data_IF_322682083909
#
_entry.id   IF_322682083909
#
_cell.length_a   1.000
_cell.length_b   1.000
_cell.length_c   1.000
_cell.angle_alpha   90.00
_cell.angle_beta   90.00
_cell.angle_gamma   90.00
#
_symmetry.space_group_name_H-M   'P 1'
#
loop_
_entity.id
_entity.type
_entity.pdbx_description
1 polymer ?
#
# COMPACT_ATOMS: atom_id res chain seq x y z
N UNK A 1 -13.81 3.87 14.77
CA UNK A 1 -13.92 4.01 13.27
C UNK A 1 -13.35 5.32 12.66
N UNK A 2 -12.44 6.05 12.23
CA UNK A 2 -12.08 6.91 12.42
C UNK A 2 -12.75 7.48 10.71
N UNK A 3 -13.06 8.95 10.23
CA UNK A 3 -13.87 9.11 9.08
C UNK A 3 -12.70 9.42 7.77
N UNK A 4 -12.95 9.28 6.48
CA UNK A 4 -12.32 9.70 5.05
C UNK A 4 -11.17 11.06 5.47
N UNK A 5 -12.41 11.88 5.98
CA UNK A 5 -11.38 13.35 5.85
C UNK A 5 -10.23 13.46 7.48
N UNK A 6 -10.62 12.63 8.09
CA UNK A 6 -9.55 12.72 9.17
C UNK A 6 -8.39 11.54 9.00
N UNK A 7 -8.50 10.79 8.14
CA UNK A 7 -7.61 9.67 7.62
C UNK A 7 -6.50 10.97 6.23
N UNK A 8 -7.42 11.57 5.46
CA UNK A 8 -6.74 12.20 4.60
C UNK A 8 -5.67 13.23 5.07
N UNK A 9 -6.36 13.78 6.27
CA UNK A 9 -5.67 14.99 7.06
C UNK A 9 -4.47 14.61 7.27
N UNK A 10 -4.62 13.31 7.91
CA UNK A 10 -3.43 12.79 8.73
C UNK A 10 -2.36 12.37 7.49
N UNK A 11 -2.90 12.10 6.70
CA UNK A 11 -1.87 11.50 5.91
C UNK A 11 -1.45 12.90 5.31
N UNK A 12 -1.87 13.61 4.61
CA UNK A 12 -1.13 15.06 3.84
C UNK A 12 -0.43 15.71 4.94
N UNK A 13 -0.11 15.16 6.22
CA UNK A 13 0.98 16.03 7.20
C UNK A 13 2.72 15.46 6.62
N UNK A 14 2.31 14.31 5.59
CA UNK A 14 3.44 13.53 5.46
C UNK A 14 4.56 14.18 4.30
N UNK A 15 5.92 14.13 3.99
CA UNK A 15 6.20 14.94 2.93
C UNK A 15 5.84 14.70 1.68
N UNK A 16 5.22 13.39 1.08
CA UNK A 16 5.22 13.06 -0.21
C UNK A 16 3.57 14.07 -0.80
N UNK A 17 3.18 14.24 0.44
CA UNK A 17 1.94 15.29 0.36
C UNK A 17 2.20 16.67 0.67
N UNK A 18 3.32 17.19 1.02
CA UNK A 18 3.74 18.83 0.95
C UNK A 18 3.19 19.48 0.04
N UNK A 19 2.47 20.81 0.72
CA UNK A 19 1.62 21.75 -0.27
C UNK A 19 0.69 20.64 -1.32
N UNK A 20 0.39 19.72 -0.87
CA UNK A 20 -1.04 18.76 -2.00
C UNK A 20 -1.80 19.16 -1.72
N UNK A 21 -3.05 19.51 -1.71
CA UNK A 21 -4.44 18.95 -1.50
C UNK A 21 -4.56 17.80 -1.38
N UNK A 22 -5.20 17.01 -0.55
CA UNK A 22 -5.75 15.56 -0.52
C UNK A 22 -7.09 15.67 -0.46
N UNK A 23 -7.76 15.72 -1.56
CA UNK A 23 -9.58 15.55 -1.63
C UNK A 23 -10.02 14.40 -2.33
N UNK A 24 -9.37 13.31 -1.74
CA UNK A 24 -9.84 11.83 -1.92
C UNK A 24 -8.86 11.26 -1.76
N UNK A 25 -9.36 9.15 -1.57
CA UNK A 25 -8.57 8.46 -1.45
C UNK A 25 -7.43 8.04 -2.39
N UNK A 26 -7.68 8.92 -3.77
CA UNK A 26 -7.26 8.59 -4.92
C UNK A 26 -5.99 10.03 -5.72
N UNK A 27 -6.26 10.98 -4.71
CA UNK A 27 -4.97 12.13 -4.91
C UNK A 27 -3.53 11.26 -4.81
N UNK A 28 -3.28 12.00 -5.98
CA UNK A 28 -1.84 11.37 -6.74
C UNK A 28 -0.40 12.71 -5.66
N UNK A 29 -0.08 11.95 -5.07
CA UNK A 29 0.94 12.85 -4.32
C UNK A 29 2.23 13.16 -5.18
N UNK A 30 3.92 13.65 -4.56
CA UNK A 30 4.57 13.63 -5.33
C UNK A 30 4.99 12.12 -5.15
N UNK A 31 6.23 11.86 -6.31
CA UNK A 31 6.84 10.33 -6.88
C UNK A 31 5.69 9.42 -6.73
N UNK A 32 4.15 10.09 -7.35
CA UNK A 32 3.19 9.01 -7.83
C UNK A 32 2.62 8.50 -6.52
N UNK A 33 2.96 8.63 -5.06
CA UNK A 33 2.47 8.09 -3.95
C UNK A 33 0.81 8.46 -3.97
N UNK A 34 0.07 7.65 -3.17
CA UNK A 34 -1.34 7.40 -3.12
C UNK A 34 -1.57 7.40 -1.30
N UNK A 35 -2.91 8.05 -0.69
CA UNK A 35 -3.14 7.48 0.63
C UNK A 35 -2.69 6.06 0.71
N UNK A 36 -3.34 5.21 0.00
CA UNK A 36 -3.03 4.04 0.24
C UNK A 36 -1.92 3.41 0.66
N UNK A 37 -0.71 4.57 -0.45
CA UNK A 37 0.36 3.49 -0.49
C UNK A 37 1.16 4.00 1.36
N UNK A 38 0.75 5.77 1.46
CA UNK A 38 1.04 5.78 2.86
C UNK A 38 0.49 4.93 4.33
N UNK A 39 -0.64 4.34 4.21
CA UNK A 39 -1.71 3.63 5.27
C UNK A 39 -0.96 2.53 5.32
N UNK A 40 -0.32 1.93 3.88
CA UNK A 40 0.26 0.72 3.95
C UNK A 40 1.77 0.55 4.58
N UNK A 41 2.36 1.54 4.22
CA UNK A 41 3.85 1.92 4.83
C UNK A 41 3.45 2.19 6.44
N UNK A 42 2.88 3.03 6.96
CA UNK A 42 2.11 2.67 8.35
C UNK A 42 1.80 1.50 9.23
N UNK A 43 1.35 0.21 8.06
CA UNK A 43 0.48 -0.46 8.60
C UNK A 43 -0.48 0.09 9.14
N UNK A 44 -1.46 1.06 8.92
CA UNK A 44 -2.66 1.21 9.60
C UNK A 44 -4.03 0.84 8.94
N UNK A 45 -3.95 -0.22 9.19
CA UNK A 45 -5.00 -0.91 8.74
C UNK A 45 -6.87 -0.75 8.93
N UNK A 46 -6.68 0.44 9.72
CA UNK A 46 -7.96 1.21 9.58
C UNK A 46 -8.21 2.10 8.64
N UNK A 47 -7.12 2.75 8.33
CA UNK A 47 -7.46 3.64 7.62
C UNK A 47 -6.92 3.32 6.26
N UNK A 48 -6.21 1.64 5.45
CA UNK A 48 -6.61 0.73 4.71
C UNK A 48 -8.11 0.73 4.25
N UNK A 49 -8.59 0.42 5.09
CA UNK A 49 -10.07 -0.48 5.04
C UNK A 49 -11.03 0.78 4.79
N UNK A 50 -11.16 2.09 5.45
CA UNK A 50 -11.69 3.48 5.17
C UNK A 50 -11.35 3.78 3.71
N UNK A 51 -10.00 3.38 3.49
CA UNK A 51 -9.48 4.36 1.73
C UNK A 51 -9.94 3.39 0.64
N UNK A 52 -10.25 2.01 0.84
CA UNK A 52 -10.64 0.68 -0.42
C UNK A 52 -12.00 1.11 -0.11
N UNK A 53 -12.96 0.98 1.07
CA UNK A 53 -14.31 1.65 1.22
C UNK A 53 -14.74 2.70 0.53
N UNK A 54 -14.11 3.81 0.29
CA UNK A 54 -14.20 4.86 0.26
C UNK A 54 -13.69 4.86 -1.92
N UNK A 55 -13.08 4.24 -2.40
CA UNK A 55 -12.75 3.62 -3.32
C UNK A 55 -11.12 4.18 -4.02
N UNK A 56 -10.23 3.72 -2.93
CA UNK A 56 -8.89 3.72 -3.11
C UNK A 56 -8.80 2.61 -3.95
N UNK A 57 -7.87 2.51 -5.19
CA UNK A 57 -7.21 1.57 -6.11
C UNK A 57 -6.43 1.09 -4.97
N UNK A 58 -6.79 -0.68 -4.72
CA UNK A 58 -5.91 -1.15 -4.45
C UNK A 58 -4.76 -1.78 -4.92
N UNK A 59 -4.91 -1.80 -6.60
CA UNK A 59 -3.59 -1.98 -7.47
C UNK A 59 -2.92 -0.75 -7.64
N UNK A 60 -3.13 0.18 -7.65
CA UNK A 60 -2.63 1.21 -8.03
C UNK A 60 -0.96 1.58 -7.90
N UNK A 61 -0.17 1.61 -8.92
CA UNK A 61 1.20 1.33 -9.34
C UNK A 61 1.55 2.94 -8.82
N UNK A 62 2.46 2.98 -7.63
CA UNK A 62 2.93 3.96 -7.65
C UNK A 62 4.64 4.45 -8.12
N UNK A 63 5.49 4.95 -7.05
CA UNK A 63 6.77 5.05 -7.89
C UNK A 63 7.07 3.90 -8.66
N UNK A 64 8.57 3.40 -9.40
CA UNK A 64 9.08 2.19 -9.75
C UNK A 64 7.95 1.15 -9.33
N UNK A 65 6.79 1.07 -9.98
CA UNK A 65 5.89 0.16 -9.76
C UNK A 65 5.02 -0.24 -8.76
N UNK A 66 6.04 0.26 -7.52
CA UNK A 66 5.54 -0.11 -6.19
C UNK A 66 3.99 -0.22 -6.11
N UNK A 67 3.42 -1.55 -5.76
CA UNK A 67 1.68 -1.33 -5.29
C UNK A 67 1.93 -1.32 -3.44
N UNK A 68 0.76 -0.74 -3.06
CA UNK A 68 0.47 -0.28 -1.36
C UNK A 68 0.95 -2.02 -0.91
N UNK A 69 0.42 -3.27 -1.75
CA UNK A 69 0.92 -4.64 -0.70
C UNK A 69 2.61 -4.51 -1.00
N UNK A 70 3.41 -4.18 -2.18
CA UNK A 70 4.68 -4.76 -1.67
C UNK A 70 5.50 -3.16 -0.70
N UNK A 71 4.55 -2.34 -0.72
CA UNK A 71 4.62 -1.12 0.58
C UNK A 71 4.84 -2.06 1.89
N UNK A 72 4.01 -2.45 2.12
CA UNK A 72 3.20 -3.32 3.37
C UNK A 72 4.63 -4.56 3.78
N UNK A 73 4.66 -4.85 2.51
CA UNK A 73 5.85 -6.06 2.26
C UNK A 73 6.88 -5.59 2.48
N UNK A 74 7.46 -4.27 2.30
CA UNK A 74 8.69 -3.49 2.77
C UNK A 74 8.87 -3.60 4.02
N UNK A 75 7.75 -2.96 4.92
CA UNK A 75 8.09 -2.54 6.45
C UNK A 75 8.08 -3.99 7.25
N UNK A 76 8.00 -5.50 6.32
CA UNK A 76 8.29 -6.43 7.15
C UNK A 76 6.28 -6.36 8.34
N UNK A 77 5.57 -5.83 7.67
CA UNK A 77 4.41 -5.85 9.01
C UNK A 77 3.18 -6.88 8.17
N UNK A 78 3.14 -8.08 8.83
CA UNK A 78 2.05 -9.21 7.83
C UNK A 78 0.77 -8.84 8.14
N UNK A 79 0.19 -8.29 9.06
CA UNK A 79 -0.86 -7.42 9.13
C UNK A 79 -1.77 -6.74 7.76
N UNK A 80 -0.91 -5.58 7.61
CA UNK A 80 -1.80 -5.11 6.45
C UNK A 80 -1.59 -5.61 5.26
N UNK A 81 -0.24 -6.77 5.39
CA UNK A 81 -0.46 -7.17 3.94
C UNK A 81 -1.27 -8.56 3.77
N UNK A 82 -1.68 -9.62 4.74
CA UNK A 82 -3.20 -10.32 4.63
C UNK A 82 -4.10 -9.21 4.33
N UNK A 83 -4.32 -8.02 4.93
CA UNK A 83 -5.59 -7.61 4.72
C UNK A 83 -5.79 -6.65 3.67
N UNK A 84 -4.30 -6.41 2.66
CA UNK A 84 -4.25 -5.91 1.37
C UNK A 84 -4.68 -7.14 0.66
N UNK A 85 -4.06 -8.18 0.68
CA UNK A 85 -4.78 -9.30 -0.43
C UNK A 85 -6.17 -10.04 -0.27
N UNK A 86 -6.88 -9.70 1.28
CA UNK A 86 -8.31 -9.81 1.17
C UNK A 86 -9.49 -9.27 1.12
N UNK A 87 -8.64 -7.80 0.25
CA UNK A 87 -8.85 -6.55 -0.38
C UNK A 87 -8.93 -6.76 -1.68
N UNK A 88 -8.33 -7.78 -2.31
CA UNK A 88 -8.09 -8.28 -3.88
C UNK A 88 -7.04 -7.57 -4.19
N UNK A 89 -5.73 -7.13 -4.03
CA UNK A 89 -4.62 -6.98 -4.14
C UNK A 89 -4.19 -8.13 -5.34
N UNK A 90 -3.51 -7.89 -6.30
CA UNK A 90 -3.09 -8.86 -6.95
C UNK A 90 -1.80 -8.72 -7.30
N UNK A 91 -1.05 -9.90 -8.23
CA UNK A 91 0.49 -10.69 -7.87
C UNK A 91 0.66 -9.36 -9.27
N UNK A 92 1.32 -8.00 -9.18
CA UNK A 92 1.69 -7.14 -10.49
C UNK A 92 3.34 -6.94 -9.84
N UNK A 93 3.58 -6.73 -10.88
CA UNK A 93 5.23 -6.80 -11.30
C UNK A 93 5.76 -5.45 -10.94
N UNK A 94 6.83 -5.17 -9.98
CA UNK A 94 7.07 -3.55 -10.26
C UNK A 94 7.85 -3.31 -11.11
N UNK A 95 8.83 -2.23 -11.51
CA UNK A 95 9.78 -1.87 -12.33
C UNK A 95 11.09 -2.42 -12.78
N UNK A 96 11.40 -3.03 -11.65
CA UNK A 96 12.54 -4.21 -11.92
C UNK A 96 12.23 -5.40 -12.22
N UNK A 97 10.71 -5.74 -12.87
CA UNK A 97 9.88 -6.94 -12.51
C UNK A 97 10.09 -7.74 -12.29
N UNK A 98 9.93 -7.90 -10.40
CA UNK A 98 10.15 -8.33 -9.51
C UNK A 98 8.29 -8.14 -9.13
N UNK A 99 7.86 -9.79 -8.42
CA UNK A 99 6.56 -9.98 -8.08
C UNK A 99 6.58 -9.83 -6.77
N UNK A 100 5.77 -9.41 -5.75
CA UNK A 100 5.68 -9.24 -4.58
C UNK A 100 6.56 -10.17 -3.63
N UNK A 101 6.03 -11.73 -4.07
CA UNK A 101 6.93 -12.59 -3.34
C UNK A 101 8.37 -12.74 -3.49
N UNK A 102 8.79 -12.38 -4.91
CA UNK A 102 10.01 -12.18 -5.24
C UNK A 102 10.59 -10.72 -4.56
N UNK A 103 10.02 -9.84 -4.09
CA UNK A 103 10.95 -8.56 -3.80
C UNK A 103 10.59 -8.83 -1.92
N UNK A 104 9.44 -9.65 -1.45
CA UNK A 104 9.78 -10.01 -0.07
C UNK A 104 11.08 -11.08 0.25
N UNK A 105 11.39 -11.97 -0.92
CA UNK A 105 12.43 -12.77 -0.73
C UNK A 105 14.04 -11.91 -0.86
N UNK A 106 13.83 -10.87 -1.87
CA UNK A 106 15.54 -10.07 -1.97
C UNK A 106 15.55 -9.51 -0.61
N UNK A 107 14.18 -9.18 -0.13
CA UNK A 107 14.88 -7.98 1.21
C UNK A 107 14.72 -9.43 2.31
N UNK A 108 14.89 -10.27 2.25
CA UNK A 108 15.06 -11.00 3.12
C UNK A 108 13.88 -11.35 4.16
N UNK A 109 12.79 -11.53 3.76
CA UNK A 109 11.12 -11.02 4.32
C UNK A 109 10.60 -12.67 4.06
N UNK A 110 11.36 -13.63 4.22
CA UNK A 110 11.23 -15.26 4.26
C UNK A 110 10.05 -15.29 4.64
N UNK A 111 9.51 -15.04 5.58
CA UNK A 111 7.89 -15.46 6.13
C UNK A 111 6.75 -15.10 5.24
N UNK A 112 6.86 -13.56 5.31
CA UNK A 112 6.00 -13.11 4.24
C UNK A 112 6.32 -13.12 2.33
N UNK A 113 7.51 -13.45 1.79
CA UNK A 113 7.76 -14.45 0.69
C UNK A 113 6.81 -15.89 0.54
N UNK A 114 6.74 -16.51 1.93
CA UNK A 114 5.96 -18.01 1.94
C UNK A 114 4.82 -17.42 2.19
N UNK A 115 3.65 -16.80 2.69
CA UNK A 115 2.68 -16.16 2.52
C UNK A 115 2.25 -15.78 1.02
N UNK A 116 2.76 -15.03 1.04
CA UNK A 116 2.67 -14.08 -0.65
C UNK A 116 2.11 -15.27 -1.76
N UNK A 117 2.97 -16.66 -1.84
CA UNK A 117 3.41 -17.29 -2.68
C UNK A 117 2.56 -18.86 -2.40
N UNK A 118 1.91 -18.72 -1.04
CA UNK A 118 0.23 -19.26 -0.28
C UNK A 118 -0.60 -18.67 -1.25
N UNK A 119 -0.67 -17.28 -1.34
CA UNK A 119 -1.81 -16.85 -2.33
C UNK A 119 -1.14 -16.58 -4.10
N UNK A 120 -0.84 -17.19 -4.36
CA UNK A 120 -0.31 -16.76 -5.64
C UNK A 120 0.50 -16.09 -6.13
N UNK A 121 0.93 -15.04 -5.21
CA UNK A 121 2.13 -14.06 -5.37
C UNK A 121 3.21 -14.23 -5.73
#
# INVERSE_FOLDING_TARGET
MQTLSAILKRIGGVAEFSGIQIDGPNTCGLFNVYPLHVAAIWGDCEAIRVLVIAGARVNQQGEHGFTPLMEAVAQNIREPVELLISLGAEPLRNDDGQLPSEYAQIGGREELAALLRQHGF
#
